data_IF_166669111164
#
_entry.id   IF_166669111164
#
_cell.length_a   1.000
_cell.length_b   1.000
_cell.length_c   1.000
_cell.angle_alpha   90.00
_cell.angle_beta   90.00
_cell.angle_gamma   90.00
#
_symmetry.space_group_name_H-M   'P 1'
#
loop_
_entity.id
_entity.type
_entity.pdbx_description
1 polymer ?
#
# COMPACT_ATOMS: atom_id res chain seq x y z
N UNK A 1 6.78 -1.55 -8.90
CA UNK A 1 7.34 -2.53 -7.54
C UNK A 1 8.07 -3.59 -9.02
N UNK A 2 8.71 -4.60 -9.38
CA UNK A 2 9.36 -5.93 -9.63
C UNK A 2 9.21 -6.60 -8.50
N UNK A 3 9.02 -7.95 -8.61
CA UNK A 3 9.49 -9.11 -7.49
C UNK A 3 8.79 -10.40 -8.76
N UNK A 4 10.22 -11.14 -8.92
CA UNK A 4 9.89 -12.73 -9.61
C UNK A 4 9.71 -13.64 -8.51
N UNK A 5 8.83 -14.12 -8.29
CA UNK A 5 8.69 -15.93 -7.65
C UNK A 5 9.01 -16.73 -8.85
N UNK A 6 8.95 -17.62 -7.91
CA UNK A 6 9.29 -19.56 -8.42
C UNK A 6 7.93 -19.90 -8.77
N UNK A 7 6.61 -18.82 -7.86
CA UNK A 7 5.62 -19.22 -8.18
C UNK A 7 4.57 -18.40 -9.24
N UNK A 8 3.77 -18.93 -10.36
CA UNK A 8 3.82 -18.37 -11.18
C UNK A 8 2.50 -16.67 -10.73
N UNK A 9 1.43 -17.21 -9.75
CA UNK A 9 -0.09 -16.64 -9.40
C UNK A 9 0.64 -15.66 -7.96
N UNK A 10 1.88 -16.01 -7.35
CA UNK A 10 2.01 -14.97 -5.77
C UNK A 10 3.20 -14.67 -6.36
N UNK A 11 3.38 -13.27 -6.24
CA UNK A 11 4.47 -12.89 -5.99
C UNK A 11 5.02 -11.99 -4.62
N UNK A 12 5.97 -11.66 -3.80
CA UNK A 12 5.83 -10.94 -2.53
C UNK A 12 6.16 -9.48 -3.04
N UNK A 13 5.49 -8.56 -2.42
CA UNK A 13 5.64 -6.70 -2.91
C UNK A 13 5.93 -6.32 -1.30
N UNK A 14 7.09 -5.59 -1.39
CA UNK A 14 7.16 -4.44 -0.26
C UNK A 14 6.40 -3.09 -1.38
N UNK A 15 5.26 -2.86 -0.64
CA UNK A 15 4.19 -1.66 -0.53
C UNK A 15 4.95 -0.41 -0.24
N UNK A 16 5.37 -0.46 0.94
CA UNK A 16 6.21 0.27 1.50
C UNK A 16 7.52 1.16 0.19
N UNK A 17 7.96 0.66 -0.15
CA UNK A 17 9.18 1.13 -0.85
C UNK A 17 8.92 2.55 -1.58
N UNK A 18 8.06 2.98 -1.85
CA UNK A 18 7.35 4.06 -2.19
C UNK A 18 6.84 5.19 -1.23
N UNK A 19 6.41 4.59 0.47
CA UNK A 19 6.10 5.44 1.17
C UNK A 19 6.70 6.72 1.23
N UNK A 20 7.71 6.62 0.91
CA UNK A 20 8.82 7.77 0.78
C UNK A 20 8.11 9.22 0.22
N UNK A 21 8.38 8.61 -0.99
CA UNK A 21 8.27 9.32 -2.27
C UNK A 21 6.40 9.49 -2.25
N UNK A 22 5.78 9.21 -1.70
CA UNK A 22 4.76 9.44 -1.32
C UNK A 22 3.91 10.90 -0.34
N UNK A 23 4.82 10.28 0.52
CA UNK A 23 4.94 11.04 1.70
C UNK A 23 5.55 12.57 1.39
N UNK A 24 6.74 12.75 0.79
CA UNK A 24 7.74 13.66 0.33
C UNK A 24 7.57 14.59 1.56
N UNK A 25 7.61 16.06 1.49
CA UNK A 25 8.24 16.41 2.72
C UNK A 25 6.64 17.21 3.74
N UNK A 26 5.39 16.19 3.53
CA UNK A 26 4.51 16.48 4.75
C UNK A 26 5.10 15.14 5.81
N UNK A 27 4.40 16.58 7.14
CA UNK A 27 4.73 15.87 8.31
C UNK A 27 3.06 16.03 9.22
N UNK A 28 3.46 14.94 10.05
CA UNK A 28 2.19 14.39 10.67
C UNK A 28 1.01 13.55 9.81
N UNK A 29 1.57 13.16 8.66
CA UNK A 29 0.65 11.94 8.04
C UNK A 29 0.60 10.78 8.00
N UNK A 30 -0.58 10.05 8.07
CA UNK A 30 -0.83 8.28 7.94
C UNK A 30 -1.03 7.88 6.81
N UNK A 31 0.32 7.16 6.26
CA UNK A 31 0.09 6.30 5.01
C UNK A 31 -0.55 4.52 5.14
N UNK A 32 -1.52 5.07 4.32
CA UNK A 32 -2.36 3.35 4.50
C UNK A 32 -2.51 2.89 3.19
N UNK A 33 -2.36 1.31 2.76
CA UNK A 33 -2.40 0.28 2.23
C UNK A 33 -3.62 -0.47 1.44
N UNK A 34 -4.48 -0.17 0.71
CA UNK A 34 -6.02 -0.88 0.88
C UNK A 34 -6.17 -1.49 -0.90
N UNK A 35 -6.75 -2.56 -0.79
CA UNK A 35 -7.31 -3.69 -1.72
C UNK A 35 -8.46 -2.95 -2.59
N UNK A 36 -9.01 -1.85 -2.36
CA UNK A 36 -10.18 -1.46 -3.01
C UNK A 36 -10.41 0.18 -2.78
N UNK A 37 -10.34 0.92 -3.53
CA UNK A 37 -11.07 2.18 -3.80
C UNK A 37 -12.23 2.55 -2.74
N UNK A 38 -13.04 1.88 -2.08
CA UNK A 38 -14.31 2.62 -1.30
C UNK A 38 -13.02 2.49 -0.08
N UNK A 39 -12.21 1.43 0.53
CA UNK A 39 -11.75 1.36 1.69
C UNK A 39 -10.55 2.22 2.11
N UNK A 40 -9.96 2.74 0.69
CA UNK A 40 -9.08 3.50 0.78
C UNK A 40 -9.68 5.29 1.16
N UNK A 41 -10.63 5.48 0.76
CA UNK A 41 -11.70 6.37 0.71
C UNK A 41 -12.18 6.98 2.15
N UNK A 42 -12.61 5.48 2.78
CA UNK A 42 -13.29 5.53 4.47
C UNK A 42 -12.32 4.97 5.51
N UNK A 43 -10.45 4.67 4.57
CA UNK A 43 -9.84 4.42 6.11
C UNK A 43 -9.93 3.01 6.53
N UNK A 44 -10.76 2.42 5.91
CA UNK A 44 -11.38 0.42 6.44
C UNK A 44 -10.06 -0.44 5.88
N UNK A 45 -10.41 -1.10 6.37
CA UNK A 45 -9.61 -2.33 5.94
C UNK A 45 -8.57 -2.06 5.38
N UNK A 46 -7.29 -1.51 6.71
CA UNK A 46 -5.72 -1.26 5.67
C UNK A 46 -5.23 -2.52 6.17
N UNK A 47 -4.19 -2.45 4.55
CA UNK A 47 -3.49 -3.96 4.44
C UNK A 47 -2.69 -4.11 5.98
N UNK A 48 -2.86 -4.96 6.41
CA UNK A 48 -1.46 -5.01 8.00
C UNK A 48 -0.14 -5.26 7.59
N UNK A 49 -0.02 -5.98 6.35
CA UNK A 49 1.60 -6.42 6.14
C UNK A 49 1.80 -5.82 4.89
N UNK A 50 2.22 -4.34 5.11
CA UNK A 50 2.64 -4.06 3.56
C UNK A 50 3.78 -3.83 2.92
N UNK A 51 4.65 -4.73 4.16
CA UNK A 51 6.09 -5.17 3.46
C UNK A 51 6.04 -6.19 3.06
N UNK A 52 5.54 -7.07 3.15
CA UNK A 52 5.72 -8.37 2.82
C UNK A 52 4.07 -9.07 1.94
N UNK A 53 3.62 -8.43 1.43
CA UNK A 53 2.26 -8.42 0.36
C UNK A 53 2.15 -9.37 -0.34
N UNK A 54 1.40 -10.10 -0.52
CA UNK A 54 1.43 -11.34 -1.26
C UNK A 54 0.27 -10.62 -2.16
N UNK A 55 0.78 -10.53 -3.57
CA UNK A 55 0.09 -9.96 -4.62
C UNK A 55 -0.25 -10.70 -5.72
N UNK A 56 -1.20 -10.88 -6.66
CA UNK A 56 -1.53 -11.44 -7.56
C UNK A 56 -1.88 -10.51 -8.60
N UNK A 57 -1.50 -11.44 -9.99
CA UNK A 57 -1.81 -10.87 -11.29
C UNK A 57 -2.38 -10.04 -11.31
N UNK A 58 -2.50 -8.52 -11.78
CA UNK A 58 -4.04 -7.99 -11.98
C UNK A 58 -4.68 -6.65 -10.88
N UNK A 59 -3.76 -7.15 -10.00
CA UNK A 59 -4.18 -6.74 -8.86
C UNK A 59 -4.22 -5.41 -8.75
N UNK A 60 -4.65 -4.31 -8.47
CA UNK A 60 -4.69 -3.04 -8.10
C UNK A 60 -4.68 -2.49 -6.36
N UNK A 61 -4.06 -1.55 -6.18
CA UNK A 61 -3.45 -1.15 -4.90
C UNK A 61 -3.91 0.21 -4.50
N UNK A 62 -4.54 0.02 -3.52
CA UNK A 62 -4.90 1.61 -3.38
C UNK A 62 -4.57 2.26 -2.13
N UNK A 63 -3.65 3.64 -2.04
CA UNK A 63 -2.95 4.35 -1.28
C UNK A 63 -3.63 5.30 -0.78
N UNK A 64 -4.16 5.51 0.72
CA UNK A 64 -4.81 6.54 1.16
C UNK A 64 -3.76 7.32 2.27
N UNK A 65 -3.26 8.52 1.80
CA UNK A 65 -2.52 9.33 2.75
C UNK A 65 -3.53 10.50 3.99
N UNK A 66 -3.88 10.04 5.16
CA UNK A 66 -4.29 11.33 5.72
C UNK A 66 -3.22 11.92 6.84
N UNK A 67 -3.60 13.39 6.69
CA UNK A 67 -3.21 13.88 7.81
C UNK A 67 -3.85 13.81 8.86
N UNK A 68 -2.76 13.90 10.04
CA UNK A 68 -3.41 14.43 11.78
C UNK A 68 -3.97 15.47 11.61
N UNK A 69 -5.41 16.32 11.61
CA UNK A 69 -5.30 17.17 12.09
C UNK A 69 -4.97 17.66 13.43
N UNK A 70 -4.05 18.62 13.43
CA UNK A 70 -3.55 19.58 14.94
C UNK A 70 -5.22 20.11 15.73
#
# INVERSE_FOLDING_TARGET
>A
LRACSDNPNIAVFDLTQNSNLIIGNQENVTLTYHQSLANAENGTNAIAFPVNYNGIDGEFIYIRLEGENA
#
